data_IF_076109756643
#
_entry.id   IF_076109756643
#
_cell.length_a   1.000
_cell.length_b   1.000
_cell.length_c   1.000
_cell.angle_alpha   90.00
_cell.angle_beta   90.00
_cell.angle_gamma   90.00
#
_symmetry.space_group_name_H-M   'P 1'
#
loop_
_entity.id
_entity.type
_entity.pdbx_description
1 polymer ?
#
# COMPACT_ATOMS: atom_id res chain seq x y z
N UNK A 1 -12.37 -1.42 2.48
CA UNK A 1 -10.38 -1.21 3.13
C UNK A 1 -10.34 0.19 2.83
N UNK A 2 -8.81 0.51 3.33
CA UNK A 2 -8.43 1.89 2.82
C UNK A 2 -6.69 1.47 2.62
N UNK A 3 -5.83 2.04 1.80
CA UNK A 3 -4.79 2.56 1.45
C UNK A 3 -4.10 4.04 1.52
N UNK A 4 -3.54 4.17 2.77
CA UNK A 4 -2.47 5.15 3.06
C UNK A 4 -1.35 5.39 1.87
N UNK A 5 -1.12 6.59 1.28
CA UNK A 5 -0.16 6.92 0.28
C UNK A 5 -0.50 7.31 -1.07
N UNK A 6 0.29 8.35 -1.70
CA UNK A 6 0.11 8.32 -2.88
C UNK A 6 1.49 8.05 -4.02
N UNK A 7 1.68 7.16 -3.39
CA UNK A 7 3.14 6.95 -4.19
C UNK A 7 2.87 5.25 -4.59
N UNK A 8 4.45 4.70 -5.76
CA UNK A 8 4.23 3.24 -5.95
C UNK A 8 3.62 2.28 -5.35
N UNK A 9 3.65 2.02 -3.75
CA UNK A 9 3.49 0.94 -3.35
C UNK A 9 2.15 0.85 -2.77
N UNK A 10 1.16 2.22 -2.22
CA UNK A 10 -0.11 2.33 -2.54
C UNK A 10 -1.12 2.21 -3.60
N UNK A 11 -0.12 2.80 -4.09
CA UNK A 11 -1.52 2.68 -5.58
C UNK A 11 -1.32 1.23 -6.40
N UNK A 12 -0.50 0.89 -6.37
CA UNK A 12 -0.33 -0.59 -6.69
C UNK A 12 -1.18 -1.64 -5.73
N UNK A 13 -1.31 -1.20 -4.37
CA UNK A 13 -1.98 -1.97 -3.18
C UNK A 13 -3.49 -1.78 -3.97
N UNK A 14 -3.96 -0.60 -4.18
CA UNK A 14 -5.18 0.15 -4.40
C UNK A 14 -5.91 -0.37 -5.85
N UNK A 15 -4.90 -0.52 -6.46
CA UNK A 15 -5.20 -1.38 -8.24
C UNK A 15 -5.43 -2.54 -8.18
N UNK A 16 -4.67 -3.57 -7.21
CA UNK A 16 -4.84 -4.33 -7.06
C UNK A 16 -6.27 -5.17 -6.29
N UNK A 17 -6.59 -4.76 -5.35
CA UNK A 17 -7.69 -4.33 -4.73
C UNK A 17 -8.68 -4.30 -5.06
N UNK A 18 -8.90 -3.08 -6.38
CA UNK A 18 -10.01 -2.65 -7.07
C UNK A 18 -10.14 -3.99 -8.37
N UNK A 19 -8.86 -4.54 -8.48
CA UNK A 19 -9.31 -5.49 -9.63
C UNK A 19 -9.68 -6.85 -9.03
N UNK A 20 -9.45 -7.10 -7.58
CA UNK A 20 -10.31 -7.85 -6.67
C UNK A 20 -11.56 -7.77 -6.33
N UNK A 21 -12.04 -6.17 -6.35
CA UNK A 21 -13.67 -6.27 -6.44
C UNK A 21 -13.63 -5.29 -4.86
N UNK A 22 -12.47 -4.74 -4.57
CA UNK A 22 -12.57 -4.27 -2.77
C UNK A 22 -12.90 -3.26 -3.38
N UNK A 23 -13.94 -2.39 -2.50
CA UNK A 23 -13.76 -0.82 -2.08
C UNK A 23 -13.05 -0.48 -1.57
N UNK A 24 -11.87 0.70 -2.19
CA UNK A 24 -10.75 1.37 -2.12
C UNK A 24 -10.56 2.61 -1.74
N UNK A 25 -10.60 3.06 -0.45
CA UNK A 25 -10.18 4.30 0.15
C UNK A 25 -8.95 4.87 0.07
N UNK A 26 -8.32 5.22 -1.40
CA UNK A 26 -7.27 5.91 -0.93
C UNK A 26 -6.92 7.34 -0.23
N UNK A 27 -6.25 7.13 1.20
CA UNK A 27 -5.70 8.17 1.79
C UNK A 27 -4.41 8.84 1.56
N UNK A 28 -4.84 10.18 1.16
CA UNK A 28 -3.28 11.01 0.59
C UNK A 28 -3.01 12.16 1.74
N UNK A 29 -1.77 12.10 1.71
CA UNK A 29 -0.78 12.64 2.93
C UNK A 29 -0.17 13.91 1.31
N UNK A 30 0.00 13.49 0.29
CA UNK A 30 0.28 14.57 -0.35
C UNK A 30 0.05 14.11 -1.87
N UNK A 31 -0.04 15.49 -2.84
CA UNK A 31 -0.55 15.12 -4.25
C UNK A 31 0.02 13.78 -4.99
N UNK A 32 -0.71 12.84 -5.18
CA UNK A 32 -0.12 11.80 -6.09
C UNK A 32 0.65 12.37 -6.82
N UNK A 33 0.24 13.52 -8.11
CA UNK A 33 0.61 14.09 -9.23
C UNK A 33 1.94 14.19 -9.03
N UNK A 34 2.09 14.40 -7.82
CA UNK A 34 3.18 15.31 -7.22
C UNK A 34 4.61 14.32 -7.27
N UNK A 35 3.87 13.09 -6.15
CA UNK A 35 5.02 12.26 -5.61
C UNK A 35 5.33 10.96 -6.77
N UNK A 36 4.78 11.21 -8.06
CA UNK A 36 4.75 10.16 -9.33
C UNK A 36 5.75 10.66 -9.88
N UNK A 37 5.66 12.32 -10.08
CA UNK A 37 6.23 13.25 -11.30
C UNK A 37 8.07 12.94 -10.33
N UNK A 38 8.00 12.84 -9.29
CA UNK A 38 9.65 12.88 -8.24
C UNK A 38 10.34 11.55 -8.48
N UNK A 39 9.05 10.83 -8.97
CA UNK A 39 10.49 9.19 -9.11
C UNK A 39 11.09 9.18 -10.49
N UNK A 40 10.65 9.60 -11.24
CA UNK A 40 11.34 9.46 -12.37
C UNK A 40 11.03 10.81 -13.88
N UNK A 41 11.75 11.02 -14.55
CA UNK A 41 11.47 12.43 -15.79
C UNK A 41 10.75 11.22 -16.59
N UNK A 42 10.70 9.98 -16.67
CA UNK A 42 9.91 9.35 -17.77
C UNK A 42 8.40 9.55 -17.61
N UNK A 43 7.76 10.09 -16.51
CA UNK A 43 6.96 9.50 -16.05
C UNK A 43 6.45 11.42 -16.45
N UNK A 44 5.08 11.97 -17.56
CA UNK A 44 4.84 12.72 -17.65
C UNK A 44 3.73 13.02 -16.58
N UNK A 45 3.02 14.19 -16.74
CA UNK A 45 2.24 14.26 -15.96
C UNK A 45 0.54 13.90 -16.61
N UNK A 46 0.49 13.79 -17.92
CA UNK A 46 -0.24 13.04 -19.02
C UNK A 46 -0.51 11.89 -18.59
N UNK A 47 0.50 11.06 -18.70
CA UNK A 47 0.47 9.45 -18.08
C UNK A 47 0.05 9.53 -16.64
N UNK A 48 0.32 10.22 -16.25
CA UNK A 48 0.33 10.44 -14.54
C UNK A 48 -1.64 10.61 -14.26
N UNK A 49 -1.75 11.47 -14.81
CA UNK A 49 -3.05 11.90 -14.82
C UNK A 49 -3.80 10.76 -15.45
N UNK A 50 -3.39 10.26 -16.04
CA UNK A 50 -4.35 9.02 -17.22
C UNK A 50 -4.68 7.43 -16.28
N UNK A 51 -3.28 7.62 -15.36
CA UNK A 51 -3.81 6.34 -13.96
C UNK A 51 -4.22 6.84 -13.09
N UNK A 52 -4.14 8.28 -12.54
CA UNK A 52 -4.87 8.43 -11.42
C UNK A 52 -6.47 8.25 -11.84
N UNK A 53 -6.63 9.02 -12.88
CA UNK A 53 -8.13 8.99 -13.70
C UNK A 53 -8.62 7.50 -13.82
N UNK A 54 -8.08 6.77 -14.41
CA UNK A 54 -8.37 5.23 -14.50
C UNK A 54 -8.56 4.63 -12.82
N UNK A 55 -8.06 5.01 -11.96
CA UNK A 55 -8.32 4.20 -10.68
C UNK A 55 -9.38 5.00 -9.85
N UNK A 56 -9.60 6.40 -10.60
CA UNK A 56 -10.76 6.97 -9.55
C UNK A 56 -12.14 6.55 -10.75
N UNK A 57 -12.20 5.91 -12.15
CA UNK A 57 -13.12 5.28 -12.92
C UNK A 57 -13.29 3.98 -12.69
N UNK A 58 -12.34 3.04 -12.10
CA UNK A 58 -12.83 2.13 -11.41
C UNK A 58 -13.20 1.98 -10.06
N UNK A 59 -13.51 2.89 -9.30
CA UNK A 59 -13.81 2.75 -7.97
C UNK A 59 -12.86 3.22 -6.85
N UNK A 60 -11.93 4.18 -7.30
CA UNK A 60 -11.30 4.25 -5.69
C UNK A 60 -10.99 5.77 -5.37
N UNK A 61 -11.86 6.03 -4.33
CA UNK A 61 -12.38 7.11 -3.97
C UNK A 61 -10.57 7.66 -2.90
N UNK A 62 -10.38 8.74 -3.68
CA UNK A 62 -9.56 9.50 -3.00
C UNK A 62 -9.82 11.08 -1.77
N UNK A 63 -9.05 10.36 -0.77
CA UNK A 63 -9.64 11.58 0.34
C UNK A 63 -8.33 12.01 1.04
N UNK A 64 -7.63 13.32 1.22
CA UNK A 64 -6.93 13.79 2.60
C UNK A 64 -6.90 12.62 3.61
N UNK A 65 -5.82 12.35 4.29
CA UNK A 65 -5.26 12.02 5.57
C UNK A 65 -5.79 12.70 6.50
N UNK A 66 -6.75 12.67 7.41
CA UNK A 66 -6.87 13.57 8.41
C UNK A 66 -5.47 13.88 9.46
N UNK A 67 -5.23 15.11 9.01
CA UNK A 67 -3.80 14.91 9.54
C UNK A 67 -3.43 15.11 11.33
N UNK A 68 -5.10 15.57 11.95
CA UNK A 68 -4.94 16.03 13.48
C UNK A 68 -5.31 14.15 13.99
N UNK A 69 -4.87 13.28 13.41
CA UNK A 69 -5.77 11.87 13.85
C UNK A 69 -4.20 10.99 13.54
N UNK A 70 -4.11 10.34 14.61
CA UNK A 70 -3.42 8.79 14.50
C UNK A 70 -3.42 8.08 13.83
N UNK A 71 -2.87 7.61 12.95
CA UNK A 71 -2.79 6.04 11.88
C UNK A 71 -3.42 5.21 12.79
N UNK A 72 -3.55 4.63 13.74
CA UNK A 72 -4.17 3.51 14.58
C UNK A 72 -6.01 3.70 14.56
N UNK A 73 -6.08 5.28 14.33
CA UNK A 73 -7.15 5.81 14.83
C UNK A 73 -8.30 5.65 13.81
N UNK A 74 -7.34 6.20 12.52
CA UNK A 74 -7.89 6.02 11.32
C UNK A 74 -7.97 4.75 11.11
N UNK A 75 -7.06 3.70 10.65
CA UNK A 75 -6.71 2.58 10.57
C UNK A 75 -8.05 1.66 11.05
N UNK A 76 -8.53 2.04 12.53
CA UNK A 76 -9.76 1.69 12.95
C UNK A 76 -11.04 1.76 12.37
N UNK A 77 -11.35 2.85 11.58
CA UNK A 77 -12.67 3.28 10.58
C UNK A 77 -12.59 2.01 9.57
N UNK A 78 -11.52 1.06 9.40
CA UNK A 78 -11.85 0.57 8.06
C UNK A 78 -11.62 -0.83 8.64
N UNK A 79 -11.78 -2.04 7.43
CA UNK A 79 -11.56 -3.36 8.05
C UNK A 79 -10.43 -3.79 7.96
N UNK A 80 -9.47 -2.98 6.80
CA UNK A 80 -8.22 -3.18 7.06
C UNK A 80 -7.87 -2.17 6.70
N UNK A 81 -6.42 -1.61 7.09
CA UNK A 81 -5.09 -0.45 5.93
C UNK A 81 -3.92 -0.86 5.62
N UNK A 82 -3.58 -0.22 4.61
CA UNK A 82 -2.30 -0.84 4.24
C UNK A 82 -1.65 0.85 4.07
N UNK A 83 -0.63 1.29 4.79
CA UNK A 83 0.09 2.42 4.71
C UNK A 83 1.62 2.21 3.82
N UNK A 84 1.77 2.87 2.85
CA UNK A 84 2.74 3.00 1.52
C UNK A 84 3.75 4.03 2.30
N UNK A 85 4.71 3.25 2.40
CA UNK A 85 5.96 4.05 3.64
C UNK A 85 6.92 4.90 2.52
N UNK A 86 6.78 4.50 0.96
CA UNK A 86 7.15 5.21 -0.53
C UNK A 86 6.82 6.57 -0.37
N UNK A 87 5.69 7.18 -0.03
CA UNK A 87 5.54 8.46 0.63
C UNK A 87 6.58 9.35 1.71
N UNK A 88 6.20 10.29 1.70
CA UNK A 88 7.36 10.82 2.78
C UNK A 88 5.77 11.27 3.86
N UNK A 89 4.93 11.99 3.94
CA UNK A 89 3.81 12.14 4.50
C UNK A 89 3.22 10.28 5.33
N UNK A 90 2.96 9.65 5.02
CA UNK A 90 2.85 8.29 5.07
C UNK A 90 3.76 7.58 5.82
N UNK A 91 4.83 7.81 5.73
CA UNK A 91 6.19 7.32 6.24
C UNK A 91 6.25 8.32 7.47
N UNK A 92 6.02 9.13 7.43
CA UNK A 92 5.89 10.32 8.95
C UNK A 92 4.69 10.16 9.91
N UNK A 93 3.36 9.67 9.32
CA UNK A 93 1.99 9.21 9.84
C UNK A 93 2.65 7.83 10.75
N UNK A 94 3.66 7.16 10.08
CA UNK A 94 3.75 5.49 10.58
C UNK A 94 5.13 5.37 10.87
N UNK A 95 5.35 6.49 12.06
CA UNK A 95 6.59 6.40 12.86
C UNK A 95 6.69 5.57 13.64
N UNK A 96 7.45 4.52 13.92
CA UNK A 96 7.28 3.79 15.39
C UNK A 96 6.40 2.68 14.86
N UNK A 97 5.85 2.79 13.69
CA UNK A 97 5.19 1.44 12.90
C UNK A 97 5.66 0.95 12.15
N UNK A 98 6.48 -0.36 12.65
CA UNK A 98 7.11 -1.05 11.58
C UNK A 98 6.60 -2.65 11.28
N UNK A 99 6.52 -3.41 10.18
CA UNK A 99 6.24 -4.74 9.52
C UNK A 99 6.74 -5.70 11.09
N UNK A 100 5.87 -6.32 11.75
CA UNK A 100 6.39 -7.27 12.65
C UNK A 100 6.62 -8.71 11.70
N UNK A 101 6.07 -9.02 10.54
CA UNK A 101 6.40 -9.92 9.68
C UNK A 101 6.94 -9.38 8.28
N UNK A 102 7.96 -9.87 7.66
CA UNK A 102 8.01 -9.41 6.38
C UNK A 102 7.60 -10.01 5.19
N UNK A 103 6.52 -11.25 5.55
CA UNK A 103 6.10 -11.69 4.54
C UNK A 103 4.25 -11.22 4.60
N UNK A 104 3.77 -11.09 5.74
CA UNK A 104 2.71 -10.57 5.61
C UNK A 104 2.47 -9.23 6.02
N UNK A 105 3.81 -8.33 5.63
CA UNK A 105 3.71 -6.90 6.06
C UNK A 105 2.55 -6.51 7.34
N UNK A 106 2.03 -7.31 8.10
CA UNK A 106 1.28 -6.77 9.30
C UNK A 106 1.93 -6.29 10.67
N UNK A 107 1.37 -5.19 11.29
CA UNK A 107 2.20 -4.08 12.03
C UNK A 107 1.69 -4.57 13.27
N UNK A 108 2.47 -3.67 14.34
CA UNK A 108 1.80 -4.49 15.50
C UNK A 108 -0.13 -4.02 15.81
N UNK A 109 -0.34 -3.46 15.04
CA UNK A 109 -1.81 -2.91 15.27
C UNK A 109 -2.65 -4.07 14.00
N UNK A 110 -3.38 -5.10 14.61
CA UNK A 110 -4.06 -6.00 13.53
C UNK A 110 -4.93 -5.47 12.36
N UNK A 111 -4.34 -5.70 11.34
CA UNK A 111 -5.41 -5.62 10.39
C UNK A 111 -4.56 -3.97 9.57
N UNK A 112 -4.08 -3.39 10.07
CA UNK A 112 -2.59 -2.33 9.72
C UNK A 112 -1.19 -3.30 9.44
N UNK A 113 -1.18 -2.79 8.04
CA UNK A 113 -0.27 -3.49 7.13
C UNK A 113 0.61 -2.24 6.87
N UNK A 114 2.11 -2.76 6.78
CA UNK A 114 2.94 -1.37 5.77
C UNK A 114 4.02 -2.00 5.09
N UNK A 115 4.45 -1.05 4.10
CA UNK A 115 5.75 -1.75 3.14
C UNK A 115 5.68 -0.64 2.23
N UNK A 116 6.84 -0.44 1.39
CA UNK A 116 7.45 -0.07 0.26
C UNK A 116 8.31 0.93 0.93
N UNK A 117 9.23 0.76 1.71
CA UNK A 117 10.58 0.86 2.42
C UNK A 117 11.50 0.71 1.34
N UNK A 118 11.93 0.77 0.19
CA UNK A 118 12.37 0.10 -0.45
C UNK A 118 13.24 1.38 -1.23
N UNK A 119 14.94 1.42 -2.02
CA UNK A 119 14.97 2.34 -3.17
C UNK A 119 14.67 1.74 -4.46
N UNK A 120 14.10 0.00 -4.31
CA UNK A 120 13.72 -0.24 -5.37
C UNK A 120 12.41 -0.21 -6.00
N UNK A 121 12.24 0.30 -7.36
CA UNK A 121 10.79 0.22 -7.50
C UNK A 121 9.63 -0.60 -7.37
N UNK A 122 10.19 -1.51 -8.36
CA UNK A 122 10.10 -2.84 -8.63
C UNK A 122 9.68 -3.56 -6.82
N UNK A 123 10.31 -3.26 -6.00
CA UNK A 123 9.88 -3.45 -4.40
C UNK A 123 9.35 -3.20 -4.06
N UNK A 124 8.98 -1.75 -4.60
CA UNK A 124 7.56 -0.90 -3.62
C UNK A 124 5.98 -1.25 -4.38
N UNK A 125 6.23 -1.46 -5.24
CA UNK A 125 5.24 -2.05 -6.30
C UNK A 125 5.13 -3.23 -5.71
N UNK A 126 6.42 -4.56 -5.46
CA UNK A 126 5.93 -5.58 -5.21
C UNK A 126 5.38 -5.73 -3.78
N UNK A 127 5.63 -5.12 -2.75
CA UNK A 127 5.23 -4.86 -1.39
C UNK A 127 3.99 -4.23 -1.08
N UNK A 128 3.31 -3.40 -2.08
CA UNK A 128 2.10 -3.15 -1.99
C UNK A 128 0.86 -4.04 -2.37
N UNK A 129 1.29 -4.97 -3.60
CA UNK A 129 0.65 -6.28 -4.02
C UNK A 129 0.33 -7.04 -2.95
N UNK A 130 2.01 -7.32 -1.95
CA UNK A 130 1.90 -8.64 -1.18
C UNK A 130 1.25 -7.90 0.06
N UNK A 131 1.23 -6.45 0.16
CA UNK A 131 -0.56 -5.56 1.60
C UNK A 131 -1.64 -6.08 1.17
N UNK A 132 -1.64 -5.75 -0.33
CA UNK A 132 -2.74 -6.27 -0.44
C UNK A 132 -3.59 -7.21 -0.27
N UNK A 133 -2.32 -8.88 -0.60
CA UNK A 133 -2.60 -9.80 0.04
C UNK A 133 -3.06 -10.50 0.87
N UNK A 134 -2.36 -9.54 1.85
CA UNK A 134 -1.72 -9.61 3.21
C UNK A 134 -3.66 -9.00 3.71
N UNK A 135 -4.10 -8.46 3.39
CA UNK A 135 -5.71 -7.78 3.70
C UNK A 135 -6.64 -8.40 3.00
N UNK A 136 -6.53 -9.32 2.15
CA UNK A 136 -7.11 -10.58 1.43
C UNK A 136 -6.93 -11.12 2.64
N UNK A 137 -6.05 -11.96 3.11
CA UNK A 137 -6.08 -12.95 4.13
C UNK A 137 -6.60 -12.74 5.46
N UNK A 138 -6.23 -11.28 5.67
CA UNK A 138 -6.92 -11.03 6.84
C UNK A 138 -8.55 -10.81 6.84
N UNK A 139 -9.21 -10.08 5.94
CA UNK A 139 -10.26 -10.40 5.62
C UNK A 139 -10.96 -11.59 5.48
N UNK A 140 -10.42 -12.39 5.57
CA UNK A 140 -11.00 -14.18 5.29
C UNK A 140 -10.92 -14.96 6.65
N UNK A 141 -10.27 -14.13 6.97
CA UNK A 141 -9.84 -14.77 8.59
C UNK A 141 -8.93 -16.55 8.39
N UNK A 142 -7.97 -15.86 7.10
CA UNK A 142 -6.72 -16.95 6.64
C UNK A 142 -5.68 -16.75 7.50
N UNK A 143 -4.86 -17.92 7.53
CA UNK A 143 -3.54 -17.32 8.37
C UNK A 143 -2.52 -16.68 7.16
N UNK A 144 -2.31 -15.69 7.78
CA UNK A 144 -1.63 -14.83 7.36
C UNK A 144 0.13 -15.21 6.63
N UNK A 145 0.85 -15.90 7.03
CA UNK A 145 1.81 -16.25 6.22
C UNK A 145 2.09 -17.39 5.30
N UNK A 146 1.03 -18.26 5.18
CA UNK A 146 0.56 -19.49 5.04
C UNK A 146 0.81 -19.66 3.34
N UNK A 147 1.87 -20.36 2.92
CA UNK A 147 2.06 -20.77 1.35
C UNK A 147 2.58 -19.17 0.89
N UNK A 148 3.04 -18.36 1.47
CA UNK A 148 3.55 -17.28 1.26
C UNK A 148 5.49 -17.48 1.46
N UNK A 149 5.68 -18.51 1.90
CA UNK A 149 7.24 -19.43 1.90
C UNK A 149 8.05 -18.53 0.84
N UNK A 150 8.08 -18.90 -0.83
CA UNK A 150 7.92 -18.30 -2.07
C UNK A 150 7.74 -16.62 -2.45
N UNK A 151 7.56 -15.70 -2.05
CA UNK A 151 7.46 -14.63 -2.26
C UNK A 151 8.81 -13.79 -1.82
N UNK A 152 9.10 -13.60 -3.02
CA UNK A 152 10.81 -12.64 -2.36
C UNK A 152 11.76 -13.49 -3.08
N UNK A 153 12.94 -13.17 -2.48
CA UNK A 153 14.19 -14.18 -2.23
C UNK A 153 14.01 -15.47 -1.51
N UNK A 154 14.42 -16.54 -1.67
CA UNK A 154 14.03 -17.40 -0.66
C UNK A 154 15.15 -18.78 -1.32
N UNK A 155 15.61 -19.37 -0.18
CA UNK A 155 16.54 -20.64 -1.02
C UNK A 155 16.06 -21.63 -1.39
N UNK A 156 16.85 -22.29 -2.92
CA UNK A 156 16.51 -22.65 -3.72
C UNK A 156 17.12 -24.07 -3.55
N UNK A 157 17.14 -25.63 -3.85
CA UNK A 157 17.54 -26.67 -4.09
C UNK A 157 18.83 -26.27 -5.18
N UNK A 158 18.25 -25.32 -6.03
CA UNK A 158 19.79 -24.97 -7.14
C UNK A 158 20.76 -25.38 -6.93
N UNK A 159 22.00 -26.08 -7.19
CA UNK A 159 23.35 -25.74 -6.85
C UNK A 159 24.19 -25.81 -7.85
#
# INVERSE_FOLDING_TARGET
IAVAGGSLSALAAASDGLRKGFSVTILTFEEPLTLLLALSDRLTPEVVQRELNWLAAVGAVFRPFPADRALDDVASEFEALYIGLDAPGAAAAARGVAPLDPVSLETGHPGLFAGGDSPSFIQRAAEGRRGMISIERFLQGASLPSGREKEGPFETRLF
#
